data_IF_001018380439
#
_entry.id   IF_001018380439
#
_cell.length_a   1.000
_cell.length_b   1.000
_cell.length_c   1.000
_cell.angle_alpha   90.00
_cell.angle_beta   90.00
_cell.angle_gamma   90.00
#
_symmetry.space_group_name_H-M   'P 1'
#
loop_
_entity.id
_entity.type
_entity.pdbx_description
1 polymer ?
#
# COMPACT_ATOMS: atom_id res chain seq x y z
N UNK A 1 7.24 -6.33 -15.55
CA UNK A 1 7.47 -6.66 -14.65
C UNK A 1 5.96 -6.36 -13.59
N UNK A 2 5.69 -7.29 -13.03
CA UNK A 2 4.31 -6.90 -12.47
C UNK A 2 4.86 -7.47 -10.75
N UNK A 3 4.47 -6.34 -9.67
CA UNK A 3 4.54 -6.33 -8.18
C UNK A 3 3.53 -6.11 -7.54
N UNK A 4 3.60 -7.00 -6.54
CA UNK A 4 2.40 -6.99 -5.58
C UNK A 4 3.03 -6.37 -4.34
N UNK A 5 2.23 -5.35 -4.00
CA UNK A 5 2.96 -4.86 -2.10
C UNK A 5 1.57 -5.50 -1.57
N UNK A 6 2.36 -5.63 -0.31
CA UNK A 6 1.63 -5.52 0.96
C UNK A 6 2.23 -4.49 2.06
N UNK A 7 1.37 -3.66 2.66
CA UNK A 7 1.84 -2.78 3.82
C UNK A 7 0.79 -2.41 4.94
N UNK A 8 1.53 -1.96 5.87
CA UNK A 8 0.94 -1.68 7.31
C UNK A 8 1.17 -0.51 7.56
N UNK A 9 0.89 0.35 8.15
CA UNK A 9 0.63 1.46 9.10
C UNK A 9 0.49 1.55 10.24
N UNK A 10 1.71 2.04 11.24
CA UNK A 10 1.12 2.08 12.86
C UNK A 10 1.67 3.43 13.22
N UNK A 11 0.82 3.74 14.19
CA UNK A 11 0.17 3.31 15.09
C UNK A 11 -0.97 2.44 14.81
N UNK A 12 -1.93 1.21 15.03
CA UNK A 12 -3.41 1.04 14.97
C UNK A 12 -4.32 1.38 15.45
N UNK A 13 -5.13 1.43 15.24
CA UNK A 13 -6.59 2.16 16.05
C UNK A 13 -7.63 0.93 15.16
N UNK A 14 -8.39 0.31 15.98
CA UNK A 14 -9.57 -0.35 16.03
C UNK A 14 -10.52 -0.06 15.71
N UNK A 15 -10.77 1.53 16.55
CA UNK A 15 -12.26 1.95 16.71
C UNK A 15 -12.73 2.88 15.63
N UNK A 16 -11.22 3.68 14.77
CA UNK A 16 -11.07 4.70 14.55
C UNK A 16 -10.00 4.51 12.95
N UNK A 17 -10.60 4.58 11.91
CA UNK A 17 -8.87 4.47 11.62
C UNK A 17 -8.04 5.88 10.96
N UNK A 18 -6.96 6.05 12.13
CA UNK A 18 -5.66 7.00 11.77
C UNK A 18 -6.03 7.38 10.67
N UNK A 19 -5.38 8.62 10.29
CA UNK A 19 -5.48 9.88 9.38
C UNK A 19 -3.78 8.88 8.49
N UNK A 20 -2.69 8.56 9.16
CA UNK A 20 -1.69 8.04 8.50
C UNK A 20 -2.83 6.78 7.36
N UNK A 21 -3.40 5.99 7.93
CA UNK A 21 -4.05 4.48 7.47
C UNK A 21 -5.11 5.40 6.23
N UNK A 22 -5.61 6.10 6.61
CA UNK A 22 -6.72 6.66 5.47
C UNK A 22 -5.60 7.46 4.60
N UNK A 23 -4.38 7.88 4.76
CA UNK A 23 -3.82 8.97 3.64
C UNK A 23 -2.82 7.67 3.10
N UNK A 24 -2.52 6.36 3.33
CA UNK A 24 -1.92 5.57 2.76
C UNK A 24 -3.17 4.76 1.98
N UNK A 25 -4.45 4.53 2.28
CA UNK A 25 -5.35 3.72 1.21
C UNK A 25 -5.69 4.66 0.13
N UNK A 26 -5.98 6.40 0.41
CA UNK A 26 -5.71 6.86 -0.34
C UNK A 26 -5.23 7.28 -1.81
N UNK A 27 -3.78 6.79 -1.39
CA UNK A 27 -2.77 6.91 -2.29
C UNK A 27 -2.95 5.78 -3.43
N UNK A 28 -2.99 4.55 -2.73
CA UNK A 28 -3.52 2.95 -3.40
C UNK A 28 -4.44 3.38 -4.21
N UNK A 29 -5.42 3.57 -3.63
CA UNK A 29 -6.93 3.88 -4.44
C UNK A 29 -6.73 4.80 -5.87
N UNK A 30 -5.82 6.01 -5.56
CA UNK A 30 -5.90 6.85 -6.57
C UNK A 30 -4.66 6.31 -7.88
N UNK A 31 -4.02 5.10 -7.53
CA UNK A 31 -2.74 4.67 -8.60
C UNK A 31 -3.41 3.95 -9.54
N UNK A 32 -4.74 3.53 -9.18
CA UNK A 32 -5.23 3.04 -10.39
C UNK A 32 -4.28 1.28 -10.35
N UNK A 33 -4.25 0.62 -9.06
CA UNK A 33 -3.45 -0.22 -9.41
C UNK A 33 -4.71 -1.63 -9.43
N UNK A 34 -4.48 -2.65 -9.85
CA UNK A 34 -5.01 -4.13 -10.01
C UNK A 34 -5.07 -4.52 -8.52
N UNK A 35 -5.93 -5.79 -8.17
CA UNK A 35 -6.26 -6.32 -7.12
C UNK A 35 -6.10 -5.73 -5.99
N UNK A 36 -6.23 -4.34 -5.60
CA UNK A 36 -6.98 -3.98 -4.19
C UNK A 36 -7.52 -4.47 -3.53
N UNK A 37 -6.94 -4.65 -2.14
CA UNK A 37 -7.71 -5.05 -0.64
C UNK A 37 -7.47 -4.49 -0.01
N UNK A 38 -8.29 -3.96 0.86
CA UNK A 38 -7.89 -2.90 2.02
C UNK A 38 -8.87 -3.94 3.23
N UNK A 39 -8.15 -3.72 3.79
CA UNK A 39 -8.42 -4.13 5.42
C UNK A 39 -7.85 -3.74 6.40
N UNK A 40 -8.56 -4.12 7.72
CA UNK A 40 -8.11 -3.17 8.96
C UNK A 40 -6.55 -3.18 9.57
N UNK A 41 -6.08 -4.52 8.85
CA UNK A 41 -4.74 -5.32 9.76
C UNK A 41 -3.92 -5.14 8.53
N UNK A 42 -4.21 -5.27 7.18
CA UNK A 42 -3.21 -4.91 6.01
C UNK A 42 -3.76 -4.75 4.97
N UNK A 43 -3.14 -4.46 4.15
CA UNK A 43 -3.42 -3.75 2.51
C UNK A 43 -2.57 -4.32 1.49
N UNK A 44 -2.85 -4.66 0.52
CA UNK A 44 -2.43 -5.20 -0.86
C UNK A 44 -2.83 -4.76 -2.00
N UNK A 45 -1.95 -4.48 -3.15
CA UNK A 45 -2.04 -4.04 -4.26
C UNK A 45 -1.39 -4.87 -5.31
N UNK A 46 -1.48 -5.12 -6.77
CA UNK A 46 -0.97 -5.31 -7.56
C UNK A 46 -1.06 -4.35 -8.97
N UNK A 47 0.09 -4.51 -9.51
CA UNK A 47 0.29 -3.38 -10.66
C UNK A 47 1.59 -3.77 -11.69
N UNK A 48 1.56 -3.14 -12.83
CA UNK A 48 3.03 -3.05 -13.00
C UNK A 48 4.08 -2.42 -12.49
N UNK A 49 5.28 -2.63 -12.31
CA UNK A 49 6.12 -2.36 -11.69
C UNK A 49 6.79 -0.70 -11.25
N UNK A 50 6.71 -0.07 -12.44
CA UNK A 50 6.78 2.00 -12.29
C UNK A 50 5.68 2.01 -11.37
N UNK A 51 4.01 1.70 -12.10
CA UNK A 51 2.99 2.13 -11.06
C UNK A 51 3.11 1.54 -9.61
N UNK A 52 3.32 0.70 -9.22
CA UNK A 52 3.81 0.14 -7.67
C UNK A 52 4.30 1.14 -7.68
N UNK A 53 5.56 1.45 -7.91
CA UNK A 53 6.78 1.78 -6.87
C UNK A 53 6.52 3.21 -6.66
N UNK A 54 5.63 4.26 -7.74
CA UNK A 54 5.12 5.06 -7.72
C UNK A 54 4.63 5.51 -6.85
N UNK A 55 3.30 4.57 -6.80
CA UNK A 55 2.87 4.50 -5.25
C UNK A 55 2.78 4.13 -4.00
N UNK A 56 4.10 3.06 -4.05
CA UNK A 56 5.01 3.13 -2.81
C UNK A 56 5.75 4.68 -2.56
N UNK A 57 6.00 5.30 -3.28
CA UNK A 57 7.07 6.40 -2.57
C UNK A 57 5.92 7.68 -2.18
N UNK A 58 4.78 7.47 -2.61
CA UNK A 58 3.85 8.57 -2.22
C UNK A 58 2.84 8.17 -1.22
N UNK A 59 2.99 6.80 -0.75
CA UNK A 59 2.21 5.89 -0.07
C UNK A 59 3.39 6.31 1.55
N UNK A 60 4.70 6.15 1.37
CA UNK A 60 5.54 6.46 2.72
C UNK A 60 5.78 7.92 2.54
N UNK A 61 5.75 8.55 2.02
CA UNK A 61 5.52 10.33 2.14
C UNK A 61 4.18 10.40 2.79
N UNK A 62 3.54 10.21 2.53
CA UNK A 62 2.00 10.64 2.87
C UNK A 62 1.47 10.44 4.31
N UNK A 63 2.03 8.94 4.19
CA UNK A 63 1.65 7.71 5.80
C UNK A 63 2.09 8.96 6.54
N UNK A 64 4.02 9.28 6.18
CA UNK A 64 4.42 9.16 7.33
C UNK A 64 4.25 11.29 7.82
N UNK A 65 4.09 12.13 6.73
CA UNK A 65 3.31 12.95 7.57
C UNK A 65 2.40 13.39 7.86
N UNK A 66 1.10 11.92 7.64
CA UNK A 66 -0.12 11.94 8.34
C UNK A 66 0.57 11.50 10.18
N UNK A 67 1.31 11.32 10.17
CA UNK A 67 1.74 10.43 11.89
C UNK A 67 2.01 9.01 11.81
N UNK A 68 1.90 8.40 10.64
CA UNK A 68 2.31 7.30 10.90
C UNK A 68 3.91 6.88 11.29
N UNK A 69 4.34 6.21 12.40
CA UNK A 69 5.33 5.92 13.36
C UNK A 69 6.41 4.71 12.32
N UNK A 70 5.88 3.78 11.54
CA UNK A 70 5.90 2.71 10.81
C UNK A 70 5.51 2.35 9.80
N UNK A 71 5.74 1.93 8.49
CA UNK A 71 5.45 1.91 7.86
C UNK A 71 5.93 0.49 7.15
N UNK A 72 5.38 -0.49 7.46
CA UNK A 72 6.16 -1.84 7.30
C UNK A 72 5.69 -2.81 6.01
N UNK A 73 6.59 -2.62 5.03
CA UNK A 73 6.08 -3.06 3.64
C UNK A 73 7.06 -3.66 3.03
N UNK A 74 6.25 -4.99 1.84
CA UNK A 74 6.78 -5.82 1.46
C UNK A 74 6.42 -6.00 0.20
N UNK A 75 7.57 -6.12 -1.18
CA UNK A 75 7.30 -5.87 -2.73
C UNK A 75 7.32 -7.47 -3.11
N UNK A 76 6.76 -8.11 -3.78
CA UNK A 76 7.04 -9.34 -4.43
C UNK A 76 6.81 -9.11 -6.05
N UNK A 77 8.02 -9.79 -6.67
CA UNK A 77 7.40 -10.10 -8.28
C UNK A 77 6.76 -10.87 -8.50
N UNK A 78 5.66 -10.68 -9.20
CA UNK A 78 4.48 -11.60 -9.25
C UNK A 78 5.12 -11.99 -11.03
N UNK A 79 5.12 -13.63 -11.29
CA UNK A 79 5.39 -14.11 -11.97
C UNK A 79 4.19 -14.55 -12.55
N UNK A 80 4.26 -14.14 -13.99
CA UNK A 80 3.05 -14.60 -14.84
C UNK A 80 3.23 -16.23 -15.28
N UNK A 81 2.46 -17.27 -15.21
CA UNK A 81 2.85 -18.78 -15.08
C UNK A 81 2.30 -18.59 -16.91
N UNK A 82 3.37 -18.24 -17.72
CA UNK A 82 3.07 -19.14 -19.50
C UNK A 82 3.22 -20.96 -19.36
N UNK A 83 2.21 -21.17 -19.45
CA UNK A 83 1.85 -22.25 -19.78
C UNK A 83 2.05 -22.60 -20.81
#
# INVERSE_FOLDING_TARGET
>A
MRLRVEFTTEPFDLEEAPAHAVAAREVIQKAQLDAVDVGPFGNTAEGEADQVLTAVAALLRDSLEAGATRVSLQVNVIREETS
#
